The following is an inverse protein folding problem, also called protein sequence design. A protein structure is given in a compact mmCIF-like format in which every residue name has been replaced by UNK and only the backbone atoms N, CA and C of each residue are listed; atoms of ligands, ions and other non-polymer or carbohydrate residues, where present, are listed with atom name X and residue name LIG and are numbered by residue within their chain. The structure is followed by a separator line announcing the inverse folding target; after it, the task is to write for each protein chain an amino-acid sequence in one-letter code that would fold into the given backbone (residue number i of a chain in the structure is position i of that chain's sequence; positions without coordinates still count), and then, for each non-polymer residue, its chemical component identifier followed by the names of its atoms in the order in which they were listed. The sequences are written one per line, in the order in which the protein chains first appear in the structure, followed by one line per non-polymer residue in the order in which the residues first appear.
data_IF_963358039804
#
_entry.id   IF_963358039804
#
_cell.length_a   1.000
_cell.length_b   1.000
_cell.length_c   1.000
_cell.angle_alpha   90.00
_cell.angle_beta   90.00
_cell.angle_gamma   90.00
#
_symmetry.space_group_name_H-M   'P 1'
#
loop_
_entity.id
_entity.type
_entity.pdbx_description
1 polymer ?
#
# COMPACT_ATOMS: atom_id res chain seq x y z
N UNK A 1 -65.05 19.08 -2.78
CA UNK A 1 -63.82 19.93 -3.55
C UNK A 1 -62.26 19.37 -3.51
N UNK A 2 -61.78 19.35 -4.71
CA UNK A 2 -60.55 19.05 -4.90
C UNK A 2 -59.92 20.54 -4.77
N UNK A 3 -58.42 20.60 -4.49
CA UNK A 3 -57.68 19.90 -4.97
C UNK A 3 -56.23 20.31 -4.28
N UNK A 4 -55.08 18.87 -3.70
CA UNK A 4 -53.88 18.93 -3.62
C UNK A 4 -52.97 18.73 -4.28
N UNK A 5 -52.40 18.24 -5.57
CA UNK A 5 -51.74 17.59 -6.44
C UNK A 5 -50.51 18.22 -6.96
N UNK A 6 -50.90 19.90 -7.41
CA UNK A 6 -50.22 20.19 -8.35
C UNK A 6 -48.94 20.65 -8.02
N UNK A 7 -48.15 20.85 -6.82
CA UNK A 7 -47.09 21.54 -6.55
C UNK A 7 -45.42 20.75 -6.69
N UNK A 8 -46.10 19.44 -6.79
CA UNK A 8 -45.11 18.32 -7.06
C UNK A 8 -44.51 18.05 -8.16
N UNK A 9 -45.18 18.31 -9.32
CA UNK A 9 -45.30 18.38 -10.93
C UNK A 9 -44.95 19.30 -11.95
N UNK A 10 -45.22 20.88 -11.05
CA UNK A 10 -44.39 22.18 -11.87
C UNK A 10 -42.82 21.86 -11.78
N UNK A 11 -42.05 21.53 -10.57
CA UNK A 11 -40.78 21.68 -10.37
C UNK A 11 -39.94 20.77 -11.55
N UNK A 12 -40.61 19.71 -11.59
CA UNK A 12 -39.84 18.92 -12.84
C UNK A 12 -39.79 18.97 -13.94
N UNK A 13 -40.69 20.13 -14.30
CA UNK A 13 -40.81 20.87 -15.73
C UNK A 13 -39.93 22.03 -15.85
N UNK A 14 -39.48 22.75 -14.67
CA UNK A 14 -38.69 23.89 -14.54
C UNK A 14 -37.00 23.38 -14.84
N UNK A 15 -36.84 22.36 -14.46
CA UNK A 15 -35.35 21.71 -14.76
C UNK A 15 -35.64 21.36 -15.91
N UNK A 16 -36.28 20.86 -17.14
CA UNK A 16 -35.95 19.99 -18.15
C UNK A 16 -35.93 21.18 -19.64
N UNK A 17 -36.37 22.39 -18.91
CA UNK A 17 -36.43 23.82 -19.97
C UNK A 17 -35.47 24.40 -19.87
N UNK A 18 -34.36 24.64 -18.97
CA UNK A 18 -33.34 25.04 -19.03
C UNK A 18 -32.08 24.53 -19.08
N UNK A 19 -32.36 23.15 -19.60
CA UNK A 19 -30.68 22.46 -20.18
C UNK A 19 -31.17 22.10 -21.60
N UNK A 20 -32.49 22.39 -22.48
CA UNK A 20 -33.12 22.46 -23.60
C UNK A 20 -32.66 23.76 -24.10
N UNK A 21 -32.04 24.88 -23.96
CA UNK A 21 -31.52 26.23 -24.09
C UNK A 21 -30.35 26.30 -24.59
N UNK A 22 -29.36 25.42 -24.03
CA UNK A 22 -27.97 25.42 -24.32
C UNK A 22 -27.54 24.70 -25.61
N UNK A 23 -28.47 23.93 -26.36
CA UNK A 23 -27.97 23.22 -27.10
C UNK A 23 -27.99 23.37 -28.50
N UNK A 24 -28.83 24.72 -28.29
CA UNK A 24 -29.27 25.07 -29.86
C UNK A 24 -28.96 26.22 -30.34
N UNK A 25 -27.35 26.56 -29.73
CA UNK A 25 -26.45 28.00 -30.42
C UNK A 25 -25.22 27.52 -31.20
N UNK A 26 -25.17 26.61 -31.90
CA UNK A 26 -23.77 25.92 -32.77
C UNK A 26 -24.85 25.33 -33.86
N UNK A 27 -25.78 25.14 -34.67
CA UNK A 27 -26.04 24.32 -35.71
C UNK A 27 -26.85 25.18 -37.03
N UNK A 28 -25.92 26.31 -37.59
CA UNK A 28 -25.95 26.55 -38.50
C UNK A 28 -25.07 26.89 -39.52
N UNK A 29 -24.38 26.06 -39.74
CA UNK A 29 -23.56 25.76 -41.19
C UNK A 29 -23.65 24.60 -42.08
N UNK A 30 -23.96 24.73 -43.36
CA UNK A 30 -23.67 23.06 -44.02
C UNK A 30 -22.49 22.50 -44.11
N UNK A 31 -22.27 21.48 -43.59
CA UNK A 31 -21.12 20.59 -43.95
C UNK A 31 -21.21 20.01 -45.36
N UNK A 32 -21.15 20.86 -46.49
CA UNK A 32 -20.96 19.92 -47.92
C UNK A 32 -19.20 20.33 -47.97
N UNK A 33 -18.78 18.97 -48.25
CA UNK A 33 -17.30 18.75 -48.54
C UNK A 33 -16.74 18.79 -47.81
N UNK A 34 -16.03 17.75 -46.83
CA UNK A 34 -14.80 17.68 -45.87
C UNK A 34 -14.07 17.58 -47.15
N UNK A 35 -12.80 18.32 -47.55
CA UNK A 35 -11.42 18.60 -48.18
C UNK A 35 -10.40 17.41 -47.60
N UNK A 36 -9.81 16.66 -47.82
CA UNK A 36 -8.79 15.38 -47.59
C UNK A 36 -7.66 16.25 -47.72
N UNK A 37 -6.87 16.39 -46.57
CA UNK A 37 -5.57 17.06 -46.99
C UNK A 37 -4.61 16.20 -48.00
N UNK A 38 -4.20 16.93 -49.25
CA UNK A 38 -3.32 15.91 -49.77
C UNK A 38 -2.25 16.00 -49.37
N UNK A 39 -1.16 14.62 -49.10
CA UNK A 39 0.16 14.42 -48.97
C UNK A 39 1.34 14.86 -49.98
N UNK A 40 1.84 16.05 -49.11
CA UNK A 40 3.09 16.60 -49.99
C UNK A 40 4.10 15.71 -50.60
N UNK A 41 4.90 15.57 -51.48
CA UNK A 41 6.07 14.18 -51.45
C UNK A 41 7.26 15.06 -51.33
N UNK A 42 7.79 14.46 -49.76
CA UNK A 42 8.94 14.88 -49.18
C UNK A 42 9.47 13.86 -49.47
N UNK A 43 10.36 13.84 -50.43
CA UNK A 43 11.67 12.93 -51.05
C UNK A 43 12.14 12.68 -49.71
N UNK A 44 12.21 11.81 -48.96
CA UNK A 44 13.53 11.61 -47.86
C UNK A 44 14.35 10.36 -47.82
N UNK A 45 15.66 10.64 -49.16
CA UNK A 45 16.36 9.59 -49.15
C UNK A 45 16.75 8.88 -47.66
N UNK A 46 15.64 7.64 -47.12
CA UNK A 46 15.90 7.11 -46.00
C UNK A 46 17.52 6.02 -46.05
N UNK A 47 18.46 6.97 -45.58
CA UNK A 47 19.93 6.03 -45.01
C UNK A 47 19.28 5.22 -44.60
N UNK A 48 19.40 3.87 -44.86
CA UNK A 48 19.04 2.64 -44.27
C UNK A 48 19.60 2.21 -42.73
N UNK A 49 19.27 2.16 -41.71
CA UNK A 49 19.71 2.18 -40.22
C UNK A 49 20.56 0.69 -40.52
N UNK A 50 21.72 0.29 -39.75
CA UNK A 50 21.96 -0.74 -40.18
C UNK A 50 21.37 -1.74 -38.80
N UNK A 51 20.93 -2.92 -39.51
CA UNK A 51 20.10 -4.09 -38.81
C UNK A 51 20.52 -4.04 -37.13
N UNK A 52 19.22 -4.26 -36.25
CA UNK A 52 19.72 -4.29 -35.21
C UNK A 52 20.67 -5.41 -34.86
N UNK A 53 21.73 -5.42 -33.90
CA UNK A 53 22.39 -6.35 -33.62
C UNK A 53 21.76 -7.50 -32.64
N UNK A 54 21.96 -8.84 -32.85
CA UNK A 54 21.51 -9.83 -32.20
C UNK A 54 21.44 -9.66 -31.02
N UNK A 55 20.73 -9.71 -29.92
CA UNK A 55 20.64 -9.80 -28.80
C UNK A 55 22.79 -10.91 -27.93
N UNK A 56 22.72 -9.70 -27.12
CA UNK A 56 24.39 -10.09 -27.38
C UNK A 56 24.39 -10.64 -26.06
N UNK A 57 24.80 -11.77 -26.17
CA UNK A 57 24.98 -12.85 -24.63
C UNK A 57 26.58 -12.31 -24.84
N UNK A 58 26.62 -12.00 -23.14
CA UNK A 58 27.93 -11.72 -22.61
C UNK A 58 28.82 -12.87 -22.70
N UNK A 59 30.09 -12.71 -23.14
CA UNK A 59 31.10 -14.21 -22.82
C UNK A 59 31.17 -13.80 -21.45
N UNK A 60 31.60 -15.19 -21.52
CA UNK A 60 32.78 -15.33 -19.93
C UNK A 60 33.52 -14.38 -19.23
N UNK A 61 34.76 -13.98 -20.56
CA UNK A 61 35.05 -12.74 -20.14
C UNK A 61 34.53 -11.59 -19.98
N UNK A 62 33.44 -11.49 -20.26
CA UNK A 62 32.95 -9.84 -20.04
C UNK A 62 32.15 -10.18 -18.40
N UNK A 63 31.83 -11.52 -17.94
CA UNK A 63 31.56 -11.55 -17.02
C UNK A 63 32.08 -11.61 -16.06
N UNK A 64 33.50 -12.10 -16.46
CA UNK A 64 34.54 -12.19 -15.37
C UNK A 64 35.14 -10.41 -15.16
N UNK A 65 35.31 -9.65 -16.36
CA UNK A 65 35.38 -8.13 -15.93
C UNK A 65 34.23 -7.30 -15.26
N UNK A 66 33.17 -8.24 -15.21
CA UNK A 66 31.85 -7.60 -14.38
C UNK A 66 32.10 -7.97 -12.73
N UNK A 67 32.27 -9.08 -12.46
CA UNK A 67 33.00 -9.54 -11.47
C UNK A 67 33.94 -8.70 -10.76
N UNK A 68 35.14 -8.58 -11.67
CA UNK A 68 36.13 -7.73 -11.15
C UNK A 68 36.24 -6.46 -10.63
N UNK A 69 35.14 -5.43 -11.23
CA UNK A 69 35.08 -4.71 -10.99
C UNK A 69 33.64 -4.49 -9.76
N UNK A 70 33.08 -5.25 -9.81
CA UNK A 70 31.73 -5.34 -8.92
C UNK A 70 32.34 -5.40 -6.79
N UNK A 71 32.11 -4.42 -6.43
CA UNK A 71 32.48 -4.30 -4.98
C UNK A 71 32.36 -5.50 -4.12
N UNK A 72 33.41 -5.80 -3.51
CA UNK A 72 33.42 -7.15 -2.27
C UNK A 72 32.28 -7.39 -1.96
N UNK A 73 31.09 -8.36 -2.41
CA UNK A 73 29.82 -8.87 -1.67
C UNK A 73 30.04 -8.31 -0.16
N UNK A 74 29.06 -7.81 0.31
CA UNK A 74 29.31 -7.49 1.63
C UNK A 74 29.50 -8.68 2.71
N UNK A 75 30.94 -8.68 3.22
CA UNK A 75 31.09 -9.90 4.21
C UNK A 75 30.17 -9.83 4.68
N UNK A 76 29.31 -11.10 5.02
CA UNK A 76 28.48 -11.80 5.61
C UNK A 76 28.26 -11.18 7.38
N UNK A 77 27.29 -9.97 7.26
CA UNK A 77 26.97 -9.17 8.29
C UNK A 77 28.15 -8.24 9.01
N UNK A 78 28.43 -7.13 8.63
CA UNK A 78 28.52 -5.91 9.41
C UNK A 78 26.78 -6.18 9.97
N UNK A 79 26.77 -7.01 11.26
CA UNK A 79 25.41 -6.95 11.49
C UNK A 79 25.33 -5.40 12.46
N UNK A 80 24.28 -4.66 11.24
CA UNK A 80 23.55 -3.29 12.08
C UNK A 80 22.78 -4.02 12.94
N UNK A 81 23.56 -4.14 14.01
CA UNK A 81 22.34 -4.37 15.41
C UNK A 81 21.78 -2.55 16.14
N UNK A 82 20.58 -2.47 15.60
CA UNK A 82 19.75 -1.08 15.91
C UNK A 82 18.91 -2.41 16.80
N UNK A 83 19.43 -1.32 18.03
CA UNK A 83 18.31 -1.92 19.30
C UNK A 83 17.06 -1.79 18.86
N UNK A 84 16.11 -2.20 19.41
CA UNK A 84 14.52 -1.86 19.30
C UNK A 84 14.39 -1.70 20.79
N UNK A 85 14.09 -0.30 21.49
CA UNK A 85 13.83 0.07 22.53
C UNK A 85 12.29 -0.41 22.82
N UNK A 86 11.02 -0.35 23.74
CA UNK A 86 10.10 -0.13 24.01
C UNK A 86 9.60 0.70 23.58
N UNK A 87 8.41 0.59 22.62
CA UNK A 87 7.75 1.78 21.93
C UNK A 87 6.22 1.99 22.46
N UNK A 88 5.79 2.94 21.68
CA UNK A 88 4.05 3.36 22.56
C UNK A 88 3.25 2.42 22.38
N UNK A 89 3.15 1.04 21.65
CA UNK A 89 2.45 -0.24 22.06
C UNK A 89 2.49 -0.70 23.66
N UNK A 90 1.56 -0.97 23.93
CA UNK A 90 1.20 -1.92 25.49
C UNK A 90 1.90 -3.05 24.52
N UNK A 91 2.89 -3.73 25.45
CA UNK A 91 3.51 -4.96 25.21
C UNK A 91 2.53 -5.90 26.29
N UNK A 92 1.92 -5.86 26.96
CA UNK A 92 0.70 -6.66 27.76
C UNK A 92 0.26 -7.76 26.82
N UNK A 93 0.47 -8.71 27.09
CA UNK A 93 0.03 -10.35 26.24
C UNK A 93 -0.05 -10.46 24.23
N UNK A 94 1.32 -9.55 24.65
CA UNK A 94 1.97 -9.55 23.47
C UNK A 94 2.87 -11.15 23.15
N UNK A 95 2.94 -11.27 22.06
CA UNK A 95 3.54 -12.35 21.51
C UNK A 95 5.26 -11.72 20.88
N UNK A 96 6.31 -12.70 21.02
CA UNK A 96 7.54 -12.11 20.80
C UNK A 96 7.44 -11.26 18.85
N UNK A 97 7.12 -12.20 18.20
CA UNK A 97 7.21 -11.57 16.82
C UNK A 97 6.37 -10.14 16.59
N UNK A 98 4.95 -10.16 17.36
CA UNK A 98 4.03 -9.07 17.41
C UNK A 98 4.89 -7.62 17.77
N UNK A 99 5.39 -7.99 19.02
CA UNK A 99 6.31 -7.26 19.89
C UNK A 99 7.76 -6.68 18.81
N UNK A 100 7.81 -7.64 17.78
CA UNK A 100 8.78 -6.76 17.12
C UNK A 100 8.80 -6.14 16.06
N UNK A 101 7.71 -6.77 15.44
CA UNK A 101 6.76 -5.49 14.28
C UNK A 101 6.23 -4.32 15.00
N UNK A 102 5.91 -4.21 16.30
CA UNK A 102 5.40 -2.96 16.93
C UNK A 102 6.60 -2.08 17.37
N UNK A 103 7.57 -2.38 17.68
CA UNK A 103 8.80 -1.45 18.38
C UNK A 103 9.54 -1.53 16.83
N UNK A 104 9.55 -2.11 15.73
CA UNK A 104 10.42 -1.42 14.51
C UNK A 104 9.62 -0.79 14.00
N UNK A 105 8.10 -0.41 14.20
CA UNK A 105 7.18 0.69 13.24
C UNK A 105 7.05 1.90 14.66
N UNK A 106 7.74 1.49 15.69
CA UNK A 106 7.49 2.86 16.98
C UNK A 106 8.52 3.55 16.33
N UNK A 107 10.27 2.56 15.96
CA UNK A 107 11.09 3.65 15.70
C UNK A 107 11.57 4.10 14.58
N UNK A 108 10.65 3.51 13.14
CA UNK A 108 11.01 3.16 11.84
C UNK A 108 9.87 4.96 11.67
N UNK A 109 8.94 4.59 12.44
CA UNK A 109 7.28 6.10 11.89
C UNK A 109 7.28 6.95 13.34
N UNK A 110 8.36 7.37 13.67
CA UNK A 110 8.02 7.99 14.59
C UNK A 110 6.85 9.33 14.93
N UNK A 111 5.78 9.50 13.64
CA UNK A 111 4.83 10.11 13.85
C UNK A 111 3.63 9.03 14.17
N UNK A 112 3.92 7.85 14.72
CA UNK A 112 2.44 6.93 15.10
C UNK A 112 3.02 6.83 16.78
N UNK A 113 1.90 7.39 16.79
CA UNK A 113 1.38 7.70 18.52
C UNK A 113 1.42 6.85 19.34
N UNK A 114 -0.46 6.13 18.75
CA UNK A 114 -0.30 4.99 19.22
C UNK A 114 -0.44 3.65 18.07
N UNK A 115 -0.57 2.50 19.51
CA UNK A 115 -0.58 1.33 18.51
C UNK A 115 -1.09 0.26 19.73
N UNK A 116 -2.65 0.14 19.27
CA UNK A 116 -3.30 -1.11 19.77
C UNK A 116 -2.63 -2.48 19.66
N UNK A 117 -2.91 -3.23 20.95
CA UNK A 117 -2.27 -4.84 20.71
C UNK A 117 -3.32 -5.95 21.33
N UNK A 118 -3.06 -6.30 22.32
CA UNK A 118 -4.22 -7.39 23.03
C UNK A 118 -5.05 -6.56 23.86
N UNK A 119 -6.23 -7.72 23.01
CA UNK A 119 -7.89 -6.81 23.91
C UNK A 119 -8.77 -8.26 23.87
N UNK A 120 -9.65 -8.28 23.90
CA UNK A 120 -10.89 -9.40 23.64
C UNK A 120 -11.69 -8.81 22.64
N UNK A 121 -11.69 -9.84 21.78
CA UNK A 121 -12.35 -9.73 20.28
C UNK A 121 -12.70 -11.35 19.89
N UNK A 122 -13.60 -11.47 18.93
CA UNK A 122 -14.39 -12.38 18.06
C UNK A 122 -13.17 -13.20 17.50
N UNK A 123 -12.70 -12.27 17.13
CA UNK A 123 -11.46 -13.32 16.19
C UNK A 123 -9.94 -13.18 17.27
N UNK A 124 -8.82 -14.76 17.19
CA UNK A 124 -8.35 -14.93 17.28
C UNK A 124 -6.63 -13.89 17.98
N UNK A 125 -6.68 -13.03 16.79
CA UNK A 125 -5.20 -12.49 16.67
C UNK A 125 -4.83 -11.60 17.31
N UNK A 126 -6.00 -10.60 18.20
CA UNK A 126 -5.57 -9.73 19.14
C UNK A 126 -5.60 -10.42 20.76
N UNK A 127 -6.51 -11.57 20.80
CA UNK A 127 -6.67 -11.81 22.37
C UNK A 127 -5.61 -13.12 22.44
N UNK A 128 -5.09 -13.48 21.32
CA UNK A 128 -4.24 -13.94 21.91
C UNK A 128 -2.65 -13.63 21.84
N UNK A 129 -2.26 -12.17 21.97
CA UNK A 129 -1.36 -11.29 21.67
C UNK A 129 -0.72 -11.28 20.16
N UNK A 130 -1.16 -12.14 19.12
CA UNK A 130 -0.84 -11.75 17.86
C UNK A 130 -1.00 -10.92 16.67
N UNK A 131 -1.94 -9.59 16.99
CA UNK A 131 -1.98 -8.36 16.34
C UNK A 131 -1.64 -7.21 17.15
N UNK A 132 -1.19 -6.39 15.98
CA UNK A 132 -1.31 -4.72 16.47
C UNK A 132 -2.46 -3.88 15.46
N UNK A 133 -3.17 -2.45 16.07
CA UNK A 133 -3.56 -1.83 14.81
C UNK A 133 -2.71 -0.65 15.16
N UNK A 134 -2.01 -0.29 14.42
CA UNK A 134 -1.26 0.88 13.84
C UNK A 134 -1.91 2.24 13.78
N UNK A 135 -2.36 3.40 14.70
CA UNK A 135 -3.12 4.29 14.20
C UNK A 135 -2.44 5.07 13.61
N UNK A 136 -3.13 5.71 12.72
CA UNK A 136 -2.72 6.46 11.27
C UNK A 136 -3.28 7.64 11.23
N UNK A 137 -2.12 8.77 12.08
CA UNK A 137 -2.58 10.46 11.89
C UNK A 137 -3.45 10.53 10.46
N UNK A 138 -4.54 11.63 10.78
CA UNK A 138 -4.94 12.11 9.25
C UNK A 138 -5.59 11.38 8.40
N UNK A 139 -5.52 9.80 8.68
CA UNK A 139 -5.85 8.87 7.72
C UNK A 139 -6.41 9.24 6.17
N UNK A 140 -7.60 10.39 6.52
CA UNK A 140 -7.99 10.49 4.99
C UNK A 140 -7.28 11.47 4.21
N UNK A 141 -6.18 12.20 4.80
CA UNK A 141 -5.08 12.98 3.66
C UNK A 141 -4.41 12.23 3.08
N UNK A 142 -3.90 12.83 1.60
CA UNK A 142 -2.80 11.71 1.44
C UNK A 142 -1.61 11.56 1.92
N UNK A 143 -1.39 12.41 2.79
CA UNK A 143 0.10 12.23 4.11
C UNK A 143 -0.36 10.89 4.76
N UNK A 144 -1.43 11.05 5.02
CA UNK A 144 -1.78 9.76 6.14
C UNK A 144 -2.07 8.78 5.49
N UNK A 145 -2.65 9.00 4.30
CA UNK A 145 -2.84 7.82 3.07
C UNK A 145 -1.82 7.21 2.79
N UNK A 146 -0.64 7.80 2.58
CA UNK A 146 1.04 7.49 2.37
C UNK A 146 1.78 6.94 3.13
N UNK A 147 1.75 7.66 4.72
CA UNK A 147 2.00 6.93 5.79
C UNK A 147 1.73 5.34 6.20
N UNK A 148 -0.18 5.37 5.74
CA UNK A 148 -0.08 3.83 5.46
C UNK A 148 0.39 3.08 5.17
N UNK A 149 0.45 3.48 3.61
CA UNK A 149 0.97 2.86 2.33
C UNK A 149 2.39 2.25 2.85
N UNK A 150 3.42 3.20 3.58
CA UNK A 150 4.25 2.99 4.21
C UNK A 150 4.53 1.50 5.23
N UNK A 151 3.96 1.88 6.06
CA UNK A 151 3.71 0.90 6.63
C UNK A 151 3.33 -0.54 7.12
N UNK A 152 2.20 -0.61 6.20
CA UNK A 152 1.25 -1.83 5.56
C UNK A 152 2.74 -2.36 4.86
N UNK A 153 3.84 -1.24 3.73
CA UNK A 153 4.47 -1.90 2.62
C UNK A 153 5.50 -2.65 3.37
N UNK A 154 6.20 -1.79 4.64
CA UNK A 154 7.20 -2.31 5.21
C UNK A 154 7.00 -3.39 5.93
N UNK A 155 5.89 -3.37 6.74
CA UNK A 155 5.76 -5.25 7.36
C UNK A 155 5.41 -6.14 6.14
N UNK A 156 5.23 -5.26 5.03
CA UNK A 156 4.80 -7.44 4.21
C UNK A 156 6.41 -7.02 3.73
N UNK A 157 6.71 -6.44 3.59
CA UNK A 157 8.57 -6.32 3.20
C UNK A 157 9.69 -6.80 4.34
N UNK A 158 8.90 -6.98 5.71
CA UNK A 158 9.53 -7.75 6.72
C UNK A 158 8.71 -9.06 6.35
N UNK A 159 7.73 -9.68 6.31
CA UNK A 159 6.77 -10.73 6.20
C UNK A 159 7.20 -12.08 6.89
N UNK A 160 8.42 -12.34 6.12
CA UNK A 160 9.13 -13.82 6.52
C UNK A 160 9.70 -13.62 8.19
N UNK A 161 11.13 -12.42 8.35
CA UNK A 161 11.40 -11.73 9.63
C UNK A 161 10.01 -12.05 10.64
N UNK A 162 9.24 -11.43 10.37
CA UNK A 162 7.93 -10.88 11.86
C UNK A 162 7.42 -12.28 11.74
N UNK A 163 7.23 -13.32 10.59
CA UNK A 163 6.18 -13.94 10.67
C UNK A 163 4.75 -13.50 10.51
N UNK A 164 4.68 -12.82 9.67
CA UNK A 164 3.75 -11.89 9.59
C UNK A 164 2.51 -12.88 9.16
N UNK A 165 1.42 -12.77 9.57
CA UNK A 165 -0.30 -13.69 8.89
C UNK A 165 -0.59 -13.41 7.92
N UNK A 166 -1.17 -11.77 8.51
CA UNK A 166 -1.52 -11.40 7.44
C UNK A 166 -1.39 -9.63 7.65
N UNK A 167 -1.37 -8.43 7.02
CA UNK A 167 -1.79 -7.05 7.48
C UNK A 167 -3.06 -6.70 6.52
N UNK A 168 -4.19 -5.94 7.11
CA UNK A 168 -4.73 -4.96 6.28
C UNK A 168 -5.26 -3.75 6.34
N UNK A 169 -5.17 -2.97 5.65
CA UNK A 169 -5.69 -1.46 5.03
C UNK A 169 -6.18 -1.13 3.88
N UNK A 170 -7.04 -0.46 4.49
CA UNK A 170 -8.56 0.23 3.65
C UNK A 170 -8.79 -0.62 2.89
N UNK A 171 -9.75 -1.32 3.51
CA UNK A 171 -10.35 -2.91 2.96
C UNK A 171 -9.46 -3.71 2.40
N UNK A 172 -8.21 -4.21 2.14
CA UNK A 172 -7.52 -5.12 1.44
C UNK A 172 -6.96 -5.66 2.28
N UNK A 173 -7.13 -7.23 2.08
CA UNK A 173 -5.74 -8.01 3.40
C UNK A 173 -4.78 -8.33 2.57
N UNK A 174 -3.86 -8.82 2.85
CA UNK A 174 -2.66 -9.08 2.17
C UNK A 174 -1.89 -10.26 3.46
N UNK A 175 -1.85 -11.27 2.91
CA UNK A 175 -1.48 -13.09 3.45
C UNK A 175 -0.01 -12.75 3.42
N UNK A 176 0.93 -11.85 3.02
CA UNK A 176 1.96 -11.87 2.68
C UNK A 176 2.87 -10.92 1.29
N UNK A 177 4.02 -10.84 1.13
CA UNK A 177 4.57 -10.49 0.11
C UNK A 177 3.80 -10.63 -1.17
N UNK A 178 2.82 -10.16 -1.96
CA UNK A 178 2.27 -10.31 -2.96
C UNK A 178 0.75 -9.60 -2.92
N UNK A 179 -0.17 -10.92 -4.26
CA UNK A 179 -1.27 -9.55 -4.14
C UNK A 179 -2.62 -10.09 -2.69
N UNK A 180 -3.08 -8.93 -2.97
CA UNK A 180 -3.91 -8.70 -1.31
C UNK A 180 -5.43 -8.58 -2.47
N UNK A 181 -6.08 -8.73 -1.29
CA UNK A 181 -7.55 -9.47 -1.63
C UNK A 181 -8.60 -8.28 -1.06
N UNK A 182 -9.30 -7.89 -1.83
CA UNK A 182 -10.53 -7.08 -1.05
C UNK A 182 -11.93 -7.79 -0.39
N UNK A 183 -11.80 -7.30 0.89
CA UNK A 183 -12.88 -7.62 1.99
C UNK A 183 -14.22 -6.94 2.02
N UNK A 184 -15.16 -7.53 2.43
CA UNK A 184 -16.44 -6.81 2.46
C UNK A 184 -16.17 -5.41 3.19
N UNK A 185 -17.39 -4.81 2.99
CA UNK A 185 -17.78 -3.36 3.79
C UNK A 185 -18.40 -3.88 4.96
N UNK A 186 -17.59 -3.06 6.00
CA UNK A 186 -18.64 -3.39 6.79
C UNK A 186 -19.05 -2.26 7.58
N UNK A 187 -19.16 -1.41 7.15
CA UNK A 187 -19.78 -0.02 7.36
C UNK A 187 -19.46 0.88 8.45
N UNK A 188 -18.56 1.04 8.21
CA UNK A 188 -17.07 1.86 9.31
C UNK A 188 -16.07 2.08 8.66
N UNK A 189 -15.14 3.21 9.08
CA UNK A 189 -13.51 3.64 8.23
C UNK A 189 -12.57 2.39 9.35
N UNK A 190 -13.34 2.39 10.65
CA UNK A 190 -12.32 1.27 11.86
C UNK A 190 -12.70 -0.03 11.08
N UNK A 191 -14.33 -0.71 11.05
CA UNK A 191 -13.84 -2.02 10.46
C UNK A 191 -13.24 -2.35 9.28
N UNK A 192 -13.73 -1.28 8.15
CA UNK A 192 -12.86 -1.23 7.32
C UNK A 192 -11.38 -0.74 7.30
N UNK A 193 -10.91 -0.50 8.05
CA UNK A 193 -9.35 -0.28 8.27
C UNK A 193 -8.31 0.75 7.46
N UNK A 194 -9.54 2.04 8.05
CA UNK A 194 -8.99 3.23 6.91
C UNK A 194 -8.32 4.06 8.03
N UNK A 195 -8.65 4.04 9.42
CA UNK A 195 -8.12 4.63 10.33
C UNK A 195 -6.84 3.70 10.92
N UNK A 196 -6.56 2.57 10.52
CA UNK A 196 -5.33 1.68 10.63
C UNK A 196 -4.72 0.95 10.03
N UNK A 197 -3.26 0.31 10.31
CA UNK A 197 -2.85 -0.76 9.81
C UNK A 197 -3.18 -2.01 10.45
N UNK A 198 -3.77 -2.68 10.16
CA UNK A 198 -3.61 -4.16 10.98
C UNK A 198 -2.55 -5.43 10.76
N UNK A 199 -1.96 -5.74 11.56
CA UNK A 199 -0.68 -6.32 11.55
C UNK A 199 -0.96 -7.78 12.17
N UNK A 200 -1.09 -9.07 11.85
CA UNK A 200 -1.70 -9.92 12.30
C UNK A 200 0.22 -10.71 12.15
N UNK A 201 0.62 -11.19 12.93
CA UNK A 201 1.72 -12.78 13.23
C UNK A 201 1.41 -13.62 13.53
N UNK A 202 2.11 -14.59 12.79
CA UNK A 202 2.18 -16.29 13.51
C UNK A 202 2.72 -16.42 15.00
N UNK A 203 2.68 -14.97 15.35
CA UNK A 203 3.49 -14.92 16.96
C UNK A 203 4.61 -15.85 16.90
N UNK A 204 4.89 -16.28 17.91
CA UNK A 204 6.41 -16.75 18.63
C UNK A 204 6.53 -17.25 19.98
N UNK A 205 5.26 -17.15 20.40
CA UNK A 205 5.16 -17.38 22.52
C UNK A 205 5.37 -16.46 22.87
N UNK A 206 4.68 -16.11 24.07
CA UNK A 206 4.89 -15.29 24.95
C UNK A 206 6.55 -15.18 25.41
N UNK A 207 6.64 -13.55 25.59
CA UNK A 207 7.99 -13.30 25.89
C UNK A 207 8.60 -13.67 27.37
N UNK A 208 9.65 -14.11 27.72
CA UNK A 208 10.49 -14.37 29.04
C UNK A 208 10.66 -13.26 29.95
N UNK A 209 11.47 -12.33 28.99
CA UNK A 209 12.11 -11.36 29.27
C UNK A 209 13.32 -11.01 29.17
N UNK A 210 13.93 -12.48 28.37
CA UNK A 210 15.24 -12.15 27.90
C UNK A 210 15.33 -11.84 26.56
N UNK A 211 14.45 -11.29 25.90
CA UNK A 211 14.49 -11.05 23.96
C UNK A 211 15.13 -10.18 24.17
N UNK A 212 16.34 -9.96 23.17
CA UNK A 212 16.74 -8.46 22.65
C UNK A 212 16.03 -8.85 21.08
N UNK A 213 15.37 -7.40 20.76
CA UNK A 213 14.88 -7.42 19.61
C UNK A 213 16.03 -6.16 18.81
N UNK A 214 16.17 -6.25 17.39
CA UNK A 214 17.28 -5.71 16.67
C UNK A 214 16.14 -5.84 15.47
N UNK A 215 16.77 -4.18 14.93
CA UNK A 215 16.14 -3.78 13.20
C UNK A 215 15.71 -5.04 12.52
N UNK A 216 16.88 -5.89 12.59
CA UNK A 216 16.94 -7.00 11.63
C UNK A 216 16.95 -8.76 12.01
N UNK A 217 17.36 -8.21 13.46
CA UNK A 217 17.38 -9.63 14.25
C UNK A 217 16.30 -9.81 15.88
N UNK A 218 16.02 -10.72 16.24
CA UNK A 218 15.91 -10.95 17.65
C UNK A 218 16.48 -12.12 18.98
N UNK A 219 17.32 -11.84 19.81
CA UNK A 219 17.66 -13.07 20.23
C UNK A 219 16.76 -13.45 21.23
N UNK A 220 16.09 -14.84 20.63
CA UNK A 220 15.25 -15.85 22.01
C UNK A 220 15.82 -15.74 23.30
N UNK A 221 15.09 -16.14 23.87
CA UNK A 221 15.86 -16.52 25.45
C UNK A 221 16.58 -17.61 25.49
N UNK A 222 18.12 -17.74 26.15
CA UNK A 222 18.98 -19.02 25.88
C UNK A 222 17.64 -19.76 26.45
N UNK A 223 17.59 -21.28 26.07
CA UNK A 223 16.78 -22.61 26.17
C UNK A 223 17.33 -22.91 27.47
#
# INVERSE_FOLDING_TARGET
MFAKGAGRWLAVAASLVVSAAMIHAQGTKPRCCAETPAAAPTSATAAAAPPPSPPHTASPAEVEALTALAPPAPSAGQQFQLALPRGVASEDRLQVKTIWAARAIGVLFPQIKTIYGYREDPLPWHPKGLAIDVMIPNFHTPEGIDLGNQIAGYALANAKRWGINHVIWRQKIYPGVGGGNWTADLGSETANHYDHVHIATDGGGYPTGHEVYYIASMTSAPD
#
